data_IF_378396205146
#
_entry.id   IF_378396205146
#
_cell.length_a   1.000
_cell.length_b   1.000
_cell.length_c   1.000
_cell.angle_alpha   90.00
_cell.angle_beta   90.00
_cell.angle_gamma   90.00
#
_symmetry.space_group_name_H-M   'P 1'
#
loop_
_entity.id
_entity.type
_entity.pdbx_description
1 polymer ?
#
# COMPACT_ATOMS: atom_id res chain seq x y z
N UNK A 1 -10.80 -31.60 10.36
CA UNK A 1 -10.92 -30.41 9.96
C UNK A 1 -10.28 -30.49 8.73
N UNK A 2 -11.16 -29.76 7.67
CA UNK A 2 -10.46 -29.76 5.98
C UNK A 2 -10.87 -28.73 5.29
N UNK A 3 -10.38 -28.45 4.29
CA UNK A 3 -11.04 -27.47 3.18
C UNK A 3 -11.32 -28.19 2.07
N UNK A 4 -12.00 -27.63 0.71
CA UNK A 4 -12.33 -28.14 -0.34
C UNK A 4 -11.18 -27.10 -1.11
N UNK A 5 -10.11 -27.93 -2.19
CA UNK A 5 -9.35 -27.13 -2.89
C UNK A 5 -10.50 -26.90 -4.31
N UNK A 6 -10.48 -25.52 -4.65
CA UNK A 6 -11.44 -25.45 -5.75
C UNK A 6 -10.39 -25.83 -7.33
N UNK A 7 -11.19 -26.47 -7.95
CA UNK A 7 -10.32 -26.93 -9.45
C UNK A 7 -9.79 -28.19 -9.18
N UNK A 8 -9.85 -28.90 -8.30
CA UNK A 8 -9.64 -30.36 -7.99
C UNK A 8 -10.56 -31.25 -7.43
N UNK A 9 -11.60 -31.82 -7.90
CA UNK A 9 -12.64 -32.16 -7.26
C UNK A 9 -12.55 -33.78 -6.02
N UNK A 10 -10.98 -34.08 -6.11
CA UNK A 10 -11.55 -34.94 -5.94
C UNK A 10 -9.85 -35.36 -4.21
N UNK A 11 -9.85 -34.02 -4.04
CA UNK A 11 -8.77 -33.67 -2.67
C UNK A 11 -9.16 -32.47 -1.97
N UNK A 12 -9.40 -33.34 -0.47
CA UNK A 12 -9.68 -32.26 0.89
C UNK A 12 -8.49 -32.16 1.11
N UNK A 13 -8.04 -30.96 1.71
CA UNK A 13 -6.57 -30.48 2.07
C UNK A 13 -6.92 -30.11 3.93
N UNK A 14 -6.12 -30.93 4.42
CA UNK A 14 -5.57 -30.85 5.99
C UNK A 14 -5.15 -29.50 6.53
N UNK A 15 -4.49 -28.85 5.45
CA UNK A 15 -3.57 -27.88 5.71
C UNK A 15 -4.09 -26.49 5.93
N UNK A 16 -3.26 -25.99 7.06
CA UNK A 16 -3.68 -25.00 7.83
C UNK A 16 -5.46 -25.03 8.09
N UNK A 17 -5.60 -25.66 9.14
CA UNK A 17 -6.86 -26.04 9.44
C UNK A 17 -6.55 -26.94 10.73
N UNK A 18 -6.97 -26.24 12.14
CA UNK A 18 -6.99 -27.38 13.30
C UNK A 18 -8.29 -27.31 13.88
N UNK A 19 -8.41 -28.61 14.34
CA UNK A 19 -9.67 -29.31 15.40
C UNK A 19 -9.36 -27.82 16.57
N UNK A 20 -10.60 -27.19 17.01
CA UNK A 20 -10.54 -26.13 18.36
C UNK A 20 -11.38 -27.11 19.58
N UNK A 21 -10.98 -28.42 20.04
CA UNK A 21 -11.00 -28.82 21.00
C UNK A 21 -11.80 -28.21 22.09
N UNK A 22 -11.52 -27.31 22.50
CA UNK A 22 -12.13 -26.89 23.34
C UNK A 22 -13.91 -26.10 23.53
N UNK A 23 -14.48 -26.22 21.66
CA UNK A 23 -15.41 -25.87 21.63
C UNK A 23 -16.24 -27.12 20.54
N UNK A 24 -15.15 -28.19 20.53
CA UNK A 24 -16.08 -29.55 19.80
C UNK A 24 -16.29 -30.69 20.76
N UNK A 25 -17.56 -31.64 20.89
CA UNK A 25 -18.17 -32.06 21.10
C UNK A 25 -18.58 -33.39 20.66
N UNK A 26 -19.51 -34.13 21.09
CA UNK A 26 -19.84 -35.49 20.54
C UNK A 26 -21.09 -35.07 19.19
N UNK A 27 -21.32 -33.82 19.31
CA UNK A 27 -22.80 -33.30 18.46
C UNK A 27 -22.78 -32.42 17.62
N UNK A 28 -21.18 -31.43 17.59
CA UNK A 28 -20.59 -30.16 17.02
C UNK A 28 -18.80 -30.12 17.21
N UNK A 29 -18.56 -29.80 15.82
CA UNK A 29 -17.27 -30.18 15.66
C UNK A 29 -16.64 -28.33 15.13
N UNK A 30 -16.18 -27.91 15.67
CA UNK A 30 -15.44 -26.65 15.46
C UNK A 30 -14.00 -26.58 15.08
N UNK A 31 -13.57 -26.24 13.78
CA UNK A 31 -12.42 -26.16 13.50
C UNK A 31 -12.00 -24.96 12.79
N UNK A 32 -10.60 -24.22 13.13
CA UNK A 32 -9.91 -22.90 13.02
C UNK A 32 -9.39 -23.22 11.95
N UNK A 33 -9.18 -22.69 10.95
CA UNK A 33 -8.05 -22.81 9.85
C UNK A 33 -7.41 -21.28 9.33
N UNK A 34 -6.32 -21.57 9.19
CA UNK A 34 -5.52 -20.13 8.88
C UNK A 34 -5.14 -19.88 7.22
N UNK A 35 -5.37 -18.29 6.99
CA UNK A 35 -5.71 -18.23 5.68
C UNK A 35 -5.09 -16.68 5.58
N UNK A 36 -4.08 -16.70 4.38
CA UNK A 36 -3.20 -15.87 4.10
C UNK A 36 -3.53 -14.30 4.87
N UNK A 37 -3.10 -13.04 3.50
CA UNK A 37 -3.40 -11.89 3.94
C UNK A 37 -3.39 -11.07 2.26
N UNK A 38 -4.09 -9.95 1.85
CA UNK A 38 -3.85 -8.86 0.94
C UNK A 38 -2.73 -8.83 0.39
N UNK A 39 -1.69 -8.77 1.22
CA UNK A 39 -0.54 -8.04 0.98
C UNK A 39 0.44 -9.24 0.63
N UNK A 40 0.38 -10.66 1.20
CA UNK A 40 0.68 -11.91 0.42
C UNK A 40 -0.10 -12.31 -0.55
N UNK A 41 -0.89 -11.52 -1.09
CA UNK A 41 -1.31 -12.12 -2.33
C UNK A 41 -0.95 -10.86 -3.30
N UNK A 42 -0.82 -10.23 -2.96
CA UNK A 42 -0.38 -8.78 -4.32
C UNK A 42 1.03 -9.44 -4.59
N UNK A 43 1.85 -9.92 -3.36
CA UNK A 43 3.45 -10.45 -3.51
C UNK A 43 3.61 -11.81 -4.16
N UNK A 44 2.67 -12.83 -4.06
CA UNK A 44 2.40 -13.72 -4.75
C UNK A 44 1.53 -14.50 -5.83
N UNK A 45 0.88 -13.45 -7.21
CA UNK A 45 -0.41 -13.58 -7.23
C UNK A 45 -0.49 -14.97 -8.32
N UNK A 46 0.63 -15.94 -8.87
CA UNK A 46 0.55 -17.07 -9.13
C UNK A 46 0.31 -17.91 -8.26
N UNK A 47 0.87 -17.58 -6.83
CA UNK A 47 0.18 -19.07 -6.22
C UNK A 47 1.89 -19.57 -6.10
N UNK A 48 3.17 -19.14 -6.46
CA UNK A 48 4.31 -19.76 -6.09
C UNK A 48 5.11 -20.40 -4.56
N UNK A 49 5.79 -21.27 -4.81
CA UNK A 49 6.31 -21.59 -3.66
C UNK A 49 7.08 -21.23 -2.23
N UNK A 50 5.90 -20.69 -1.81
CA UNK A 50 6.11 -19.94 -0.62
C UNK A 50 5.52 -20.58 0.32
N UNK A 51 6.22 -21.45 1.58
CA UNK A 51 6.03 -22.29 2.96
C UNK A 51 5.03 -21.56 3.88
N UNK A 52 3.66 -22.54 4.01
CA UNK A 52 2.88 -21.96 4.86
C UNK A 52 3.52 -21.01 6.00
N UNK A 53 4.78 -21.43 6.46
CA UNK A 53 5.64 -20.62 7.87
C UNK A 53 5.55 -18.91 7.41
N UNK A 54 6.25 -19.01 6.16
CA UNK A 54 6.55 -17.87 5.15
C UNK A 54 5.22 -16.58 5.15
N UNK A 55 4.23 -17.46 4.76
CA UNK A 55 2.74 -16.81 4.49
C UNK A 55 2.42 -16.13 5.54
N UNK A 56 2.42 -17.09 6.79
CA UNK A 56 1.49 -16.85 8.38
C UNK A 56 2.58 -15.51 8.51
N UNK A 57 3.90 -15.28 8.66
CA UNK A 57 4.99 -14.77 8.85
C UNK A 57 4.33 -13.20 8.21
N UNK A 58 3.98 -13.53 6.91
CA UNK A 58 3.87 -12.34 6.18
C UNK A 58 2.77 -11.37 6.56
N UNK A 59 1.45 -12.22 6.65
CA UNK A 59 0.52 -11.97 6.99
C UNK A 59 0.37 -11.27 8.63
N UNK A 60 0.89 -11.67 9.55
CA UNK A 60 0.92 -11.12 10.98
C UNK A 60 1.86 -9.54 11.15
N UNK A 61 2.97 -9.80 10.32
CA UNK A 61 3.57 -8.36 9.72
C UNK A 61 2.80 -7.38 9.18
N UNK A 62 2.23 -7.99 8.06
CA UNK A 62 1.48 -6.87 7.65
C UNK A 62 0.12 -6.35 8.12
N UNK A 63 -0.54 -6.72 8.80
CA UNK A 63 -1.63 -7.28 10.05
C UNK A 63 -1.00 -5.63 11.25
N UNK A 64 0.17 -6.70 12.16
CA UNK A 64 0.60 -5.59 13.20
C UNK A 64 1.10 -4.16 12.37
N UNK A 65 1.85 -4.43 11.16
CA UNK A 65 2.42 -3.43 10.49
C UNK A 65 1.14 -2.06 10.42
N UNK A 66 0.26 -2.38 9.46
CA UNK A 66 -0.77 -1.71 9.44
C UNK A 66 -1.97 -1.23 10.40
N UNK A 67 -1.74 -2.01 11.49
CA UNK A 67 -2.58 -1.96 12.95
C UNK A 67 -1.23 -0.22 13.51
N UNK A 68 -0.15 -0.19 13.71
CA UNK A 68 0.93 0.93 14.02
C UNK A 68 0.32 1.76 12.76
N UNK A 69 0.77 1.64 11.79
CA UNK A 69 0.58 2.51 10.78
C UNK A 69 -0.23 3.45 11.21
N UNK A 70 -1.76 2.89 11.00
CA UNK A 70 -2.93 3.66 11.26
C UNK A 70 -3.24 4.33 11.99
N UNK A 71 -2.56 3.82 13.83
CA UNK A 71 -2.92 4.86 14.69
C UNK A 71 -1.20 5.88 14.56
N UNK A 72 -0.16 5.52 13.83
CA UNK A 72 0.60 6.90 13.55
C UNK A 72 -0.44 7.98 12.56
N UNK A 73 -0.69 7.31 11.55
CA UNK A 73 -1.88 8.66 10.85
C UNK A 73 -2.64 8.90 11.64
N UNK A 74 -3.66 8.27 12.33
CA UNK A 74 -4.66 9.10 12.86
C UNK A 74 -3.82 9.82 13.52
N UNK A 75 -2.50 10.06 14.11
CA UNK A 75 -2.16 10.97 14.78
C UNK A 75 -1.79 11.87 13.96
N UNK A 76 -1.07 11.96 12.87
CA UNK A 76 -0.77 12.44 12.22
C UNK A 76 -2.16 13.83 11.95
N UNK A 77 -3.07 13.06 11.25
CA UNK A 77 -4.43 13.88 10.77
C UNK A 77 -4.88 14.22 11.99
N UNK A 78 -5.20 14.25 13.23
CA UNK A 78 -4.93 14.83 14.53
C UNK A 78 -4.43 16.39 14.50
N UNK A 79 -3.25 15.69 14.79
CA UNK A 79 -1.88 16.85 14.97
C UNK A 79 -2.31 17.94 13.64
N UNK A 80 -2.24 17.59 12.32
CA UNK A 80 -2.54 18.64 11.34
C UNK A 80 -3.82 19.26 11.37
N UNK A 81 -4.42 18.82 11.65
CA UNK A 81 -6.13 19.59 11.82
C UNK A 81 -6.00 20.53 12.58
N UNK A 82 -5.72 20.01 14.34
CA UNK A 82 -5.46 20.95 15.22
C UNK A 82 -4.49 21.42 14.79
N UNK A 83 -3.31 22.01 14.49
CA UNK A 83 -2.41 22.85 13.76
C UNK A 83 -2.96 23.79 12.38
N UNK A 84 -4.29 23.15 12.30
CA UNK A 84 -4.10 23.75 10.68
C UNK A 84 -4.25 24.71 9.96
N UNK A 85 -4.53 26.22 11.63
CA UNK A 85 -4.23 27.57 10.77
C UNK A 85 -2.75 27.63 10.63
N UNK A 86 -1.49 26.93 11.33
CA UNK A 86 -0.04 26.90 11.21
C UNK A 86 0.42 25.93 9.86
N UNK A 87 -0.21 25.20 9.89
CA UNK A 87 0.50 24.25 8.88
C UNK A 87 -0.08 23.74 7.81
N UNK A 88 -1.58 24.66 7.36
CA UNK A 88 -1.83 24.53 6.13
C UNK A 88 -1.12 25.40 4.55
N UNK A 89 -0.81 24.20 3.53
CA UNK A 89 -0.38 24.07 2.60
C UNK A 89 -0.48 23.96 1.66
N UNK A 90 -0.19 23.55 0.47
CA UNK A 90 -0.50 22.80 -0.64
C UNK A 90 -0.01 21.23 -0.35
N UNK A 91 1.14 21.58 0.34
CA UNK A 91 2.08 19.85 0.94
C UNK A 91 1.00 19.09 2.24
N UNK A 92 0.59 20.33 2.84
CA UNK A 92 0.21 19.35 4.05
C UNK A 92 -1.69 18.73 3.36
N UNK A 93 -2.05 19.87 2.42
CA UNK A 93 -2.83 19.30 1.68
C UNK A 93 -2.82 17.82 1.52
N UNK A 94 -1.97 17.74 0.19
CA UNK A 94 -1.86 16.26 -0.63
C UNK A 94 -1.61 15.40 0.55
N UNK A 95 -0.69 15.68 1.06
CA UNK A 95 -0.14 14.36 2.30
C UNK A 95 -1.18 14.39 3.56
N UNK A 96 -2.76 14.90 3.32
CA UNK A 96 -3.93 14.86 4.23
C UNK A 96 -4.02 13.42 3.30
N UNK A 97 -4.52 13.61 2.14
CA UNK A 97 -5.13 13.05 1.44
C UNK A 97 -4.70 11.66 1.38
N UNK A 98 -3.21 11.35 1.20
CA UNK A 98 -2.44 10.07 1.71
C UNK A 98 -2.59 9.16 2.27
N UNK A 99 -2.18 10.05 3.15
CA UNK A 99 -2.70 9.24 4.82
C UNK A 99 -4.31 9.14 5.08
N UNK A 100 -5.36 10.04 4.60
CA UNK A 100 -6.81 9.23 4.37
C UNK A 100 -7.00 7.69 3.14
N UNK A 101 -5.94 7.85 2.52
CA UNK A 101 -5.93 6.85 1.31
C UNK A 101 -4.98 5.34 2.28
N UNK A 102 -4.41 5.96 2.32
CA UNK A 102 -3.42 4.77 3.21
C UNK A 102 -4.10 4.09 4.56
N UNK A 103 -4.95 4.80 5.47
CA UNK A 103 -5.31 4.54 6.41
C UNK A 103 -6.43 3.56 5.51
N UNK A 104 -7.68 3.85 4.65
CA UNK A 104 -8.33 3.13 4.25
C UNK A 104 -8.17 2.04 3.78
N UNK A 105 -6.60 2.09 3.27
CA UNK A 105 -5.52 0.25 3.08
C UNK A 105 -5.55 -0.31 4.03
N UNK A 106 -5.05 0.35 4.89
CA UNK A 106 -4.69 -0.52 6.42
C UNK A 106 -5.93 -1.06 7.16
N UNK A 107 -6.87 0.21 7.21
CA UNK A 107 -8.02 -0.65 7.80
C UNK A 107 -8.94 -1.99 6.98
N UNK A 108 -8.75 -1.86 5.54
CA UNK A 108 -9.58 -2.95 4.71
C UNK A 108 -8.40 -3.94 5.46
N UNK A 109 -7.07 -4.00 5.32
CA UNK A 109 -6.16 -4.90 5.63
C UNK A 109 -6.11 -5.53 6.74
N UNK A 110 -6.63 -5.02 7.79
CA UNK A 110 -6.91 -5.21 9.23
C UNK A 110 -8.34 -5.68 8.96
N UNK A 111 -9.38 -5.41 8.17
CA UNK A 111 -10.62 -6.36 8.12
C UNK A 111 -10.43 -7.56 7.33
N UNK A 112 -9.48 -7.45 6.55
CA UNK A 112 -9.73 -9.20 5.71
C UNK A 112 -9.96 -10.36 6.40
N UNK A 113 -9.69 -10.86 7.59
CA UNK A 113 -9.80 -11.70 8.22
C UNK A 113 -11.03 -11.95 9.05
N UNK A 114 -11.88 -10.74 8.56
CA UNK A 114 -13.70 -10.61 9.15
C UNK A 114 -14.35 -11.18 7.48
N UNK A 115 -13.63 -10.48 6.18
CA UNK A 115 -14.13 -10.11 5.32
C UNK A 115 -14.37 -11.07 4.70
N UNK A 116 -13.74 -12.13 5.15
CA UNK A 116 -13.29 -13.16 4.06
C UNK A 116 -14.63 -14.79 4.40
N UNK A 117 -14.96 -14.31 6.06
CA UNK A 117 -16.11 -15.19 6.07
C UNK A 117 -17.50 -15.02 5.33
N UNK A 118 -16.94 -14.12 4.29
CA UNK A 118 -18.92 -13.97 3.42
C UNK A 118 -17.84 -14.06 2.24
N UNK A 119 -18.75 -14.73 1.03
CA UNK A 119 -18.17 -13.98 -0.33
C UNK A 119 -18.11 -12.70 -0.43
N UNK A 120 -19.73 -11.98 -0.58
CA UNK A 120 -20.14 -10.82 -0.58
C UNK A 120 -18.38 -9.35 0.03
N UNK A 121 -18.32 -10.10 1.56
CA UNK A 121 -17.20 -9.63 1.89
C UNK A 121 -16.05 -9.33 1.38
N UNK A 122 -15.79 -10.70 1.04
CA UNK A 122 -14.20 -10.78 0.17
C UNK A 122 -14.16 -9.41 -1.12
N UNK A 123 -15.44 -10.04 -1.95
CA UNK A 123 -15.23 -8.89 -2.57
C UNK A 123 -15.70 -8.15 -3.09
N UNK A 124 -16.40 -7.40 -1.76
CA UNK A 124 -16.27 -5.63 -1.79
C UNK A 124 -14.95 -5.32 -0.93
N UNK A 125 -14.24 -6.24 -0.57
CA UNK A 125 -13.00 -5.94 0.71
C UNK A 125 -12.33 -5.48 -0.99
N UNK A 126 -12.22 -6.62 -1.98
CA UNK A 126 -10.61 -6.77 -3.09
C UNK A 126 -11.63 -5.40 -3.91
N UNK A 127 -12.66 -4.96 -4.04
CA UNK A 127 -13.17 -3.60 -4.97
C UNK A 127 -12.65 -2.45 -4.45
N UNK A 128 -12.62 -2.66 -2.65
CA UNK A 128 -12.50 -1.37 -2.39
C UNK A 128 -10.67 -1.36 -1.99
N UNK A 129 -10.01 -2.03 -2.05
CA UNK A 129 -8.80 -2.16 -1.90
C UNK A 129 -7.97 -1.90 -3.41
N UNK A 130 -8.94 -2.12 -4.37
CA UNK A 130 -8.46 -1.90 -5.67
C UNK A 130 -8.75 -0.43 -5.63
N UNK A 131 -9.63 0.36 -5.18
CA UNK A 131 -9.87 1.53 -5.23
C UNK A 131 -9.19 2.56 -4.23
N UNK A 132 -8.78 2.14 -3.21
CA UNK A 132 -8.09 2.82 -1.84
C UNK A 132 -6.34 2.87 -2.46
N UNK A 133 -5.91 1.69 -2.88
CA UNK A 133 -4.12 1.38 -3.66
C UNK A 133 -3.82 2.00 -5.08
N UNK A 134 -5.05 2.19 -5.76
CA UNK A 134 -5.19 3.30 -6.97
C UNK A 134 -4.54 4.56 -6.38
N UNK A 135 -5.70 5.01 -5.45
CA UNK A 135 -5.65 6.21 -5.24
C UNK A 135 -4.55 6.29 -4.16
N UNK A 136 -4.12 5.54 -3.64
CA UNK A 136 -2.84 5.75 -2.90
C UNK A 136 -1.54 6.26 -3.62
N UNK A 137 -1.38 5.48 -5.07
CA UNK A 137 -0.71 5.41 -6.00
C UNK A 137 -1.06 6.86 -6.95
N UNK A 138 -1.87 7.38 -7.16
CA UNK A 138 -2.48 8.92 -7.83
C UNK A 138 -2.03 9.77 -6.54
N UNK A 139 -2.06 9.68 -5.63
CA UNK A 139 -2.22 10.59 -3.97
C UNK A 139 -0.18 10.42 -4.33
N UNK A 140 0.44 9.32 -4.56
CA UNK A 140 2.06 9.76 -4.23
C UNK A 140 2.49 10.47 -6.15
N UNK A 141 1.65 9.95 -6.65
CA UNK A 141 1.91 11.12 -8.16
C UNK A 141 1.97 12.31 -7.86
N UNK A 142 0.76 12.72 -6.93
CA UNK A 142 0.47 14.08 -7.27
C UNK A 142 1.27 14.98 -5.63
N UNK A 143 2.12 13.99 -4.84
CA UNK A 143 3.46 14.64 -4.23
C UNK A 143 4.24 14.58 -4.48
N UNK A 144 4.58 13.31 -5.57
CA UNK A 144 5.93 13.71 -6.60
C UNK A 144 6.00 14.72 -7.49
N UNK A 145 4.92 15.32 -8.02
CA UNK A 145 4.96 16.12 -9.30
C UNK A 145 4.28 18.24 -8.11
N UNK A 146 4.33 17.76 -6.85
CA UNK A 146 4.24 18.47 -6.00
C UNK A 146 5.95 19.15 -5.68
N UNK A 147 6.27 17.87 -4.91
CA UNK A 147 7.71 17.75 -4.93
C UNK A 147 8.70 18.48 -5.84
N UNK A 148 7.92 18.18 -6.83
CA UNK A 148 8.92 18.75 -8.51
C UNK A 148 8.45 20.15 -8.73
N UNK A 149 7.49 20.41 -8.67
CA UNK A 149 7.23 22.31 -8.65
C UNK A 149 7.91 23.09 -7.64
N UNK A 150 7.69 22.69 -6.58
CA UNK A 150 8.30 23.37 -5.68
C UNK A 150 9.48 23.29 -5.17
N UNK A 151 10.25 22.00 -5.75
CA UNK A 151 12.10 21.67 -5.88
C UNK A 151 12.68 22.40 -6.62
N UNK A 152 12.33 21.36 -7.78
CA UNK A 152 12.98 22.25 -9.63
C UNK A 152 12.34 23.25 -9.90
N UNK A 153 11.35 23.55 -9.95
CA UNK A 153 10.72 24.55 -10.66
C UNK A 153 10.15 25.55 -10.10
N UNK A 154 11.87 26.56 -9.53
CA UNK A 154 12.00 27.36 -8.28
C UNK A 154 11.15 28.56 -9.60
N UNK A 155 9.87 29.38 -8.23
CA UNK A 155 8.76 30.06 -8.16
C UNK A 155 8.67 30.53 -9.65
N UNK A 156 7.19 30.02 -10.10
CA UNK A 156 6.35 30.53 -11.32
C UNK A 156 5.21 29.63 -11.47
N UNK A 157 5.02 28.40 -10.83
CA UNK A 157 3.65 27.68 -10.46
C UNK A 157 3.04 28.00 -9.37
N UNK A 158 1.77 28.44 -9.29
CA UNK A 158 0.96 28.82 -8.03
C UNK A 158 0.83 27.35 -7.47
N UNK A 159 1.60 26.55 -6.10
CA UNK A 159 0.72 25.59 -5.94
C UNK A 159 -0.71 25.12 -5.51
N UNK A 160 -1.05 26.21 -5.00
CA UNK A 160 -2.52 25.94 -4.35
C UNK A 160 -3.45 26.09 -5.31
N UNK A 161 -2.95 26.87 -6.56
CA UNK A 161 -4.27 26.49 -7.66
C UNK A 161 -3.81 25.28 -8.50
N UNK A 162 -3.10 24.34 -7.99
CA UNK A 162 -3.39 23.15 -8.93
C UNK A 162 -3.39 22.23 -7.82
N UNK A 163 -3.79 22.28 -6.39
CA UNK A 163 -4.22 21.33 -5.36
C UNK A 163 -5.99 20.90 -5.72
N UNK A 164 -6.55 21.68 -6.43
CA UNK A 164 -8.41 20.87 -7.05
C UNK A 164 -7.96 20.32 -7.90
N UNK A 165 -7.03 20.04 -9.27
CA UNK A 165 -6.30 19.26 -10.02
C UNK A 165 -5.83 18.10 -9.45
N UNK A 166 -5.31 18.25 -8.34
CA UNK A 166 -4.73 16.90 -7.76
C UNK A 166 -5.65 16.09 -6.98
N UNK A 167 -6.75 16.80 -6.08
CA UNK A 167 -7.76 16.49 -5.73
C UNK A 167 -9.04 16.01 -6.64
N UNK A 168 -9.30 16.45 -7.81
CA UNK A 168 -9.71 15.25 -8.92
C UNK A 168 -9.11 14.37 -9.72
N UNK A 169 -8.01 14.25 -9.59
CA UNK A 169 -7.31 13.42 -10.52
C UNK A 169 -6.82 12.44 -9.20
N UNK A 170 -6.70 12.47 -8.32
CA UNK A 170 -6.25 11.53 -7.16
C UNK A 170 -6.93 10.73 -6.32
N UNK A 171 -8.39 10.83 -6.25
CA UNK A 171 -9.52 10.49 -6.19
C UNK A 171 -9.93 10.15 -7.43
N UNK A 172 -10.83 10.90 -8.34
CA UNK A 172 -11.09 10.48 -9.31
C UNK A 172 -10.79 9.11 -10.75
N UNK A 173 -9.37 9.93 -10.75
CA UNK A 173 -8.71 8.37 -11.90
C UNK A 173 -9.06 7.04 -11.44
N UNK A 174 -8.71 6.76 -9.99
CA UNK A 174 -9.22 5.84 -9.45
C UNK A 174 -10.46 5.01 -9.66
N UNK A 175 -11.25 5.94 -9.25
CA UNK A 175 -12.95 5.61 -9.66
C UNK A 175 -13.17 5.25 -10.60
N UNK A 176 -12.61 5.96 -12.21
CA UNK A 176 -12.69 5.71 -13.17
C UNK A 176 -12.29 4.27 -13.91
N UNK A 177 -11.13 4.35 -13.19
CA UNK A 177 -10.42 2.74 -13.70
C UNK A 177 -11.58 1.35 -12.65
N UNK A 178 -11.68 1.50 -11.71
CA UNK A 178 -12.83 0.87 -11.33
C UNK A 178 -14.01 0.55 -11.72
N UNK A 179 -14.41 1.90 -11.86
CA UNK A 179 -15.71 1.69 -12.20
C UNK A 179 -15.73 1.06 -14.09
N UNK A 180 -14.69 0.87 -14.92
CA UNK A 180 -14.57 0.60 -16.05
C UNK A 180 -14.48 -1.09 -15.82
N UNK A 181 -13.52 -1.67 -14.72
CA UNK A 181 -13.53 -2.40 -14.15
C UNK A 181 -14.64 -3.07 -13.70
N UNK A 182 -15.72 -2.81 -13.52
CA UNK A 182 -16.39 -3.67 -12.71
C UNK A 182 -18.15 -3.71 -13.83
N UNK A 183 -17.53 -2.45 -14.66
CA UNK A 183 -18.50 -2.61 -15.71
C UNK A 183 -17.94 -3.69 -16.93
N UNK A 184 -16.75 -3.85 -17.00
CA UNK A 184 -16.27 -4.92 -18.18
C UNK A 184 -16.34 -6.14 -17.72
N UNK A 185 -16.30 -6.57 -16.28
CA UNK A 185 -16.01 -7.48 -15.50
C UNK A 185 -17.36 -8.38 -14.99
N UNK A 186 -18.19 -6.94 -14.65
CA UNK A 186 -19.96 -7.47 -14.21
C UNK A 186 -18.84 -8.05 -12.57
N UNK A 187 -18.13 -7.61 -11.89
CA UNK A 187 -17.62 -7.74 -10.64
C UNK A 187 -16.58 -9.93 -10.89
N UNK A 188 -16.85 -10.18 -12.18
CA UNK A 188 -16.16 -11.70 -12.15
C UNK A 188 -14.53 -11.06 -12.15
N UNK A 189 -13.69 -11.96 -10.90
CA UNK A 189 -12.63 -11.59 -11.05
C UNK A 189 -12.43 -10.65 -9.85
N UNK A 190 -12.96 -10.43 -8.72
CA UNK A 190 -13.23 -9.75 -7.14
C UNK A 190 -13.22 -10.75 -6.70
N UNK A 191 -12.39 -10.88 -5.56
CA UNK A 191 -12.45 -11.80 -4.49
C UNK A 191 -11.57 -13.04 -4.74
N UNK A 192 -11.89 -14.46 -4.37
CA UNK A 192 -11.56 -15.45 -4.52
C UNK A 192 -11.31 -16.40 -6.03
N UNK A 193 -9.85 -16.70 -6.39
CA UNK A 193 -9.42 -17.16 -7.46
C UNK A 193 -8.77 -18.23 -7.41
N UNK A 194 -8.59 -19.18 -8.27
CA UNK A 194 -7.37 -20.22 -7.79
C UNK A 194 -7.26 -20.17 -7.00
N UNK A 195 -6.01 -20.99 -6.56
CA UNK A 195 -5.24 -22.11 -5.24
C UNK A 195 -5.03 -20.70 -4.12
N UNK A 196 -5.58 -19.06 -4.76
CA UNK A 196 -5.55 -18.08 -3.54
C UNK A 196 -6.37 -18.42 -2.38
N UNK A 197 -6.57 -18.25 -0.94
CA UNK A 197 -7.75 -17.88 -0.04
C UNK A 197 -7.68 -16.72 0.01
N UNK A 198 -7.15 -15.43 -0.68
CA UNK A 198 -6.75 -14.31 -0.62
C UNK A 198 -7.87 -13.51 -1.08
N UNK A 199 -8.70 -12.29 -0.99
CA UNK A 199 -9.51 -11.43 -1.38
C UNK A 199 -8.52 -10.72 -2.20
N UNK A 200 -8.83 -10.54 -3.49
CA UNK A 200 -7.74 -10.10 -4.37
C UNK A 200 -8.33 -10.18 -6.11
N UNK A 201 -7.53 -9.34 -6.82
CA UNK A 201 -8.01 -9.24 -8.43
C UNK A 201 -7.23 -10.35 -8.92
N UNK A 202 -8.19 -11.43 -9.27
CA UNK A 202 -7.75 -12.35 -10.62
C UNK A 202 -6.94 -12.16 -11.38
N UNK A 203 -5.64 -12.96 -11.50
CA UNK A 203 -4.66 -12.68 -12.86
C UNK A 203 -5.28 -13.46 -13.70
N UNK A 204 -5.92 -14.60 -14.27
CA UNK A 204 -6.33 -15.78 -15.05
C UNK A 204 -7.67 -14.75 -15.75
N UNK A 205 -7.71 -13.72 -15.67
CA UNK A 205 -8.97 -12.79 -16.38
C UNK A 205 -8.18 -11.50 -16.97
N UNK A 206 -6.88 -11.01 -16.62
CA UNK A 206 -5.91 -10.24 -16.94
C UNK A 206 -6.69 -8.76 -15.96
N UNK A 207 -7.21 -8.62 -15.01
CA UNK A 207 -8.32 -7.96 -14.20
C UNK A 207 -7.01 -6.58 -13.12
N UNK A 208 -5.96 -7.80 -13.26
CA UNK A 208 -4.62 -8.01 -12.05
C UNK A 208 -4.07 -6.35 -12.94
N UNK A 209 -4.52 -6.52 -14.26
CA UNK A 209 -3.37 -5.43 -15.05
C UNK A 209 -3.77 -4.36 -14.56
N UNK A 210 -5.37 -4.10 -14.54
CA UNK A 210 -5.99 -2.50 -13.96
C UNK A 210 -5.23 -2.17 -13.20
N UNK A 211 -4.82 -2.71 -12.37
CA UNK A 211 -3.92 -2.02 -10.92
C UNK A 211 -2.78 -1.88 -10.94
N UNK A 212 -2.20 -3.14 -12.05
CA UNK A 212 -0.66 -3.16 -11.73
C UNK A 212 -0.03 -2.25 -13.10
N UNK A 213 -0.82 -2.42 -14.15
CA UNK A 213 -0.21 -1.23 -15.08
C UNK A 213 -0.42 0.22 -14.87
N UNK A 214 -0.74 0.75 -14.09
CA UNK A 214 -1.23 2.20 -13.56
C UNK A 214 -0.31 2.54 -12.50
N UNK A 215 0.00 1.30 -11.57
CA UNK A 215 0.91 1.48 -10.50
C UNK A 215 2.46 1.72 -11.12
N UNK A 216 2.55 0.79 -12.55
CA UNK A 216 3.86 0.75 -12.62
C UNK A 216 4.26 1.98 -13.85
N UNK A 217 3.18 2.96 -14.25
CA UNK A 217 3.51 4.40 -14.81
C UNK A 217 3.55 5.58 -13.66
N UNK A 218 2.80 5.06 -12.94
CA UNK A 218 3.43 5.61 -11.66
C UNK A 218 4.75 5.98 -10.74
N UNK A 219 5.13 4.33 -10.55
CA UNK A 219 6.66 4.64 -10.01
C UNK A 219 7.75 4.87 -10.93
N UNK A 220 7.33 4.19 -12.75
CA UNK A 220 8.31 4.85 -13.22
C UNK A 220 8.50 6.42 -13.30
N UNK A 221 7.32 7.51 -13.69
CA UNK A 221 7.38 8.70 -13.13
C UNK A 221 7.59 9.45 -11.68
N UNK A 222 7.50 8.40 -10.65
CA UNK A 222 8.11 9.05 -9.16
C UNK A 222 9.35 8.66 -9.50
N UNK A 223 10.39 7.89 -9.79
CA UNK A 223 11.70 7.26 -9.94
C UNK A 223 12.20 8.57 -10.34
N UNK A 224 11.84 8.78 -11.83
CA UNK A 224 11.69 10.02 -12.39
C UNK A 224 12.15 11.46 -11.19
N UNK A 225 11.14 11.69 -10.89
CA UNK A 225 10.94 12.81 -9.72
C UNK A 225 11.71 13.08 -8.63
N UNK A 226 12.18 12.03 -8.47
CA UNK A 226 13.08 11.24 -7.23
C UNK A 226 13.73 11.96 -7.18
N UNK A 227 14.89 11.49 -8.80
CA UNK A 227 16.30 11.60 -9.19
C UNK A 227 16.57 13.11 -9.29
N UNK A 228 15.39 13.83 -9.96
CA UNK A 228 15.42 15.51 -9.68
C UNK A 228 15.59 16.18 -8.87
N UNK A 229 14.67 15.74 -8.09
CA UNK A 229 14.26 16.19 -6.41
C UNK A 229 15.90 16.27 -5.30
N UNK A 230 16.30 15.05 -6.18
CA UNK A 230 17.35 14.48 -5.27
C UNK A 230 18.81 15.13 -5.67
N UNK A 231 18.70 15.63 -7.08
CA UNK A 231 20.10 16.07 -7.72
C UNK A 231 19.67 17.79 -7.31
N UNK A 232 18.62 18.11 -7.98
CA UNK A 232 18.43 19.41 -7.33
C UNK A 232 18.90 20.09 -6.02
N UNK A 233 18.47 19.18 -4.97
CA UNK A 233 18.73 19.11 -3.42
C UNK A 233 20.35 19.12 -3.13
N UNK A 234 20.91 18.21 -3.77
CA UNK A 234 22.04 18.19 -3.85
C UNK A 234 22.91 19.10 -3.99
N UNK A 235 22.11 20.09 -5.59
CA UNK A 235 23.06 21.13 -6.12
C UNK A 235 23.11 22.27 -5.02
N UNK A 236 21.47 22.35 -4.42
CA UNK A 236 22.03 23.85 -3.36
C UNK A 236 22.99 24.29 -2.95
N UNK A 237 23.67 25.23 -3.11
CA UNK A 237 24.84 26.22 -2.43
C UNK A 237 24.51 25.41 -0.87
N UNK A 238 24.15 25.58 -0.03
CA UNK A 238 23.99 25.24 1.34
C UNK A 238 24.76 24.17 0.97
N UNK A 239 24.12 22.91 0.18
CA UNK A 239 24.51 21.53 1.03
C UNK A 239 25.99 21.49 -0.08
N UNK A 240 26.13 22.00 -0.87
CA UNK A 240 27.71 22.00 -1.83
C UNK A 240 28.70 22.58 -0.74
N UNK A 241 28.57 23.26 0.17
CA UNK A 241 29.51 23.98 0.76
C UNK A 241 29.52 23.25 1.72
N UNK A 242 29.24 21.84 2.41
CA UNK A 242 29.11 21.00 3.69
C UNK A 242 30.59 20.26 3.29
N UNK A 243 31.06 19.21 4.31
CA UNK A 243 31.83 18.09 4.24
C UNK A 243 30.97 17.23 3.47
N UNK A 244 32.14 16.03 3.01
CA UNK A 244 31.58 14.72 2.48
C UNK A 244 30.25 14.11 3.22
N UNK A 245 30.73 14.05 4.47
CA UNK A 245 30.08 13.04 5.18
C UNK A 245 28.71 13.61 5.75
N UNK A 246 28.52 15.22 5.61
CA UNK A 246 27.66 15.95 6.01
C UNK A 246 26.90 16.08 4.31
N UNK A 247 27.37 15.73 3.34
CA UNK A 247 26.72 15.55 2.20
C UNK A 247 25.99 14.51 1.98
N UNK A 248 26.74 13.23 2.87
CA UNK A 248 26.17 12.03 2.18
C UNK A 248 25.03 12.08 3.68
N UNK A 249 25.19 12.85 4.61
CA UNK A 249 23.86 12.44 5.56
C UNK A 249 22.73 13.28 5.45
N UNK A 250 22.98 14.22 4.90
CA UNK A 250 21.72 14.84 3.95
C UNK A 250 20.77 14.26 3.12
N UNK A 251 21.69 13.29 1.73
CA UNK A 251 20.93 12.86 0.99
C UNK A 251 20.72 11.22 1.56
N UNK A 252 21.03 11.03 2.30
CA UNK A 252 20.46 9.45 3.41
C UNK A 252 19.48 9.88 3.87
N UNK A 253 19.20 11.04 4.61
CA UNK A 253 18.05 11.55 5.19
C UNK A 253 16.70 11.98 3.87
N UNK A 254 17.47 12.55 3.49
CA UNK A 254 16.07 12.84 2.21
C UNK A 254 15.83 11.77 1.36
N UNK A 255 16.33 10.98 1.47
CA UNK A 255 16.18 9.47 0.63
C UNK A 255 15.13 8.93 1.54
N UNK A 256 15.14 8.75 2.61
CA UNK A 256 14.88 8.05 4.07
C UNK A 256 13.35 8.96 3.84
N UNK A 257 13.32 10.11 3.99
CA UNK A 257 11.55 10.75 3.54
C UNK A 257 11.13 10.57 2.50
N UNK A 258 11.72 10.70 1.47
CA UNK A 258 10.98 10.46 0.14
C UNK A 258 10.84 9.49 -0.66
N UNK A 259 11.28 8.38 -0.33
CA UNK A 259 11.00 7.00 -1.07
C UNK A 259 9.71 6.56 -0.29
N UNK A 260 9.43 6.31 0.78
CA UNK A 260 7.98 5.68 1.20
C UNK A 260 7.04 7.27 0.51
N UNK A 261 7.54 7.76 0.47
CA UNK A 261 6.25 9.10 0.35
C UNK A 261 5.83 9.15 -0.73
N UNK A 262 6.79 8.88 -1.95
CA UNK A 262 6.53 8.48 -3.51
C UNK A 262 6.04 7.12 -3.65
N UNK A 263 6.04 6.49 -2.85
CA UNK A 263 6.08 4.82 -3.39
C UNK A 263 6.92 4.36 -3.47
N UNK A 264 8.49 3.95 -3.38
CA UNK A 264 8.65 3.73 -4.51
C UNK A 264 9.44 2.37 -3.26
N UNK A 265 9.06 1.88 -2.52
CA UNK A 265 9.64 0.93 -1.51
C UNK A 265 8.31 -0.11 -2.44
N UNK A 266 7.29 0.48 -2.94
CA UNK A 266 6.81 -1.09 -4.15
C UNK A 266 7.17 -1.66 -5.09
N UNK A 267 8.42 -1.45 -5.44
CA UNK A 267 9.46 -2.06 -6.62
C UNK A 267 9.97 -3.14 -6.25
N UNK A 268 10.24 -3.05 -4.84
CA UNK A 268 10.07 -4.51 -3.90
C UNK A 268 9.11 -5.61 -4.00
N UNK A 269 7.89 -5.07 -3.94
CA UNK A 269 6.67 -6.24 -4.69
C UNK A 269 6.86 -6.69 -6.42
N UNK A 270 7.52 -5.40 -6.87
CA UNK A 270 7.62 -6.42 -8.43
C UNK A 270 8.52 -7.13 -8.82
N UNK A 271 9.70 -6.96 -7.66
CA UNK A 271 10.66 -8.04 -7.28
C UNK A 271 10.63 -9.10 -6.78
N UNK A 272 9.57 -8.83 -5.90
CA UNK A 272 8.73 -10.36 -5.21
C UNK A 272 7.89 -10.88 -6.09
N UNK A 273 7.26 -10.19 -7.11
CA UNK A 273 6.39 -10.86 -8.13
C UNK A 273 7.51 -11.87 -9.10
N UNK A 274 8.75 -11.22 -9.46
CA UNK A 274 9.30 -11.61 -10.32
C UNK A 274 10.44 -12.64 -10.00
N UNK A 275 11.21 -12.37 -8.60
CA UNK A 275 12.00 -13.26 -8.17
C UNK A 275 11.76 -14.42 -6.93
N UNK A 276 11.86 -15.59 -7.41
CA UNK A 276 11.38 -16.77 -5.77
C UNK A 276 12.28 -16.24 -4.67
N UNK A 277 12.59 -14.90 -4.64
CA UNK A 277 12.90 -14.87 -3.40
C UNK A 277 12.24 -14.32 -2.36
N UNK A 278 11.97 -15.24 -1.42
CA UNK A 278 10.80 -14.75 0.10
C UNK A 278 11.37 -13.54 0.67
N UNK A 279 12.71 -12.66 0.53
CA UNK A 279 13.31 -11.83 0.80
C UNK A 279 12.66 -10.48 0.60
N UNK A 280 12.55 -10.38 -0.74
CA UNK A 280 11.79 -8.80 -1.13
C UNK A 280 9.77 -9.21 -0.96
N UNK A 281 9.40 -10.20 -0.36
CA UNK A 281 8.42 -10.50 -0.06
C UNK A 281 8.34 -9.87 1.54
N UNK A 282 9.19 -10.23 2.38
CA UNK A 282 9.40 -9.73 3.94
C UNK A 282 10.01 -7.86 3.63
N UNK A 283 10.66 -7.59 3.08
CA UNK A 283 10.76 -5.88 2.96
C UNK A 283 10.31 -5.47 2.00
N UNK A 284 9.17 -5.79 1.22
CA UNK A 284 7.91 -5.29 1.14
C UNK A 284 6.96 -5.06 1.96
N UNK A 285 6.42 -6.59 2.51
CA UNK A 285 6.07 -6.31 3.54
C UNK A 285 5.87 -4.81 4.71
N UNK A 286 7.37 -4.97 5.41
CA UNK A 286 7.90 -4.28 6.65
C UNK A 286 7.58 -3.26 5.82
N UNK A 287 8.14 -2.45 4.73
CA UNK A 287 8.42 -1.56 4.37
C UNK A 287 7.06 -0.63 4.19
N UNK A 288 5.91 -1.25 3.26
CA UNK A 288 4.73 -0.59 3.25
C UNK A 288 4.06 -0.69 4.48
N UNK A 289 4.13 -2.05 4.83
CA UNK A 289 3.17 -2.03 5.97
C UNK A 289 3.34 -0.87 7.61
N UNK A 290 4.30 -0.85 7.61
CA UNK A 290 5.09 0.42 8.05
C UNK A 290 5.08 2.26 7.45
N UNK A 291 4.78 2.44 6.63
CA UNK A 291 4.93 3.61 5.37
C UNK A 291 4.19 4.65 6.61
N UNK A 292 2.66 4.32 6.95
CA UNK A 292 2.20 5.17 7.51
C UNK A 292 3.35 5.84 8.97
N UNK A 293 3.71 4.97 9.51
CA UNK A 293 4.49 5.14 10.51
C UNK A 293 5.78 5.85 10.03
N UNK A 294 6.42 5.23 9.36
CA UNK A 294 7.79 6.64 8.32
C UNK A 294 6.85 8.44 8.65
N UNK A 295 5.50 8.34 7.54
CA UNK A 295 4.94 9.36 7.34
C UNK A 295 4.64 10.35 8.88
N UNK A 296 4.71 9.93 9.77
CA UNK A 296 4.27 10.67 11.17
C UNK A 296 5.97 10.67 11.41
N UNK A 297 6.87 9.59 11.44
CA UNK A 297 8.04 10.40 12.30
C UNK A 297 8.60 11.45 11.50
N UNK A 298 8.42 11.28 10.10
CA UNK A 298 9.26 12.24 9.55
C UNK A 298 8.81 13.73 8.92
N UNK A 299 6.93 13.85 9.03
CA UNK A 299 6.21 15.54 8.89
C UNK A 299 6.16 15.63 10.62
N UNK A 300 5.99 14.78 11.31
CA UNK A 300 5.35 15.34 12.78
C UNK A 300 6.86 15.78 13.72
N UNK A 301 7.60 14.27 13.94
CA UNK A 301 8.44 14.36 15.01
C UNK A 301 9.46 15.21 14.22
N UNK A 302 9.90 15.00 13.15
CA UNK A 302 11.16 15.38 12.92
C UNK A 302 11.15 17.17 12.21
N UNK A 303 9.92 17.24 11.84
CA UNK A 303 9.45 18.52 10.90
C UNK A 303 9.64 19.53 12.57
N UNK A 304 10.60 20.51 12.31
CA UNK A 304 10.65 21.42 13.59
C UNK A 304 9.31 22.60 13.25
N UNK A 305 8.44 22.37 11.89
CA UNK A 305 7.32 23.49 11.82
C UNK A 305 5.72 23.01 12.62
N UNK A 306 6.00 21.97 12.87
CA UNK A 306 4.69 20.75 13.93
C UNK A 306 5.10 20.67 15.03
#
# INVERSE_FOLDING_TARGET
>A
CVFWRPGNPDKWLTRGCRLVTSESNSRVTTCECDHLTVFAALLDPYGGKISDADQKALELISTIGCAISLFAILLTIILTVAFWRSVRSPRAIVLLNICLAVAAVCILVIAEGTARNSQKGCKALAILLHYFLLAVFCWMLCEGALLYIIIVKVIGGKPEEKVKYFLLFGWGFPAIIVAISLGATQTKGYGYHGAQTACWLSVDNGLIWAFVAPALVVLMINIIVFVLVLRQTMGTRHVQNKSRDEKLRVAVKATAVILPLLGITWLFGLLAFSAETVAFKYIFAILNSLQGLMIFIFHCVLNKQV
#
